data_IF_952033476876
#
_entry.id   IF_952033476876
#
_cell.length_a   1.000
_cell.length_b   1.000
_cell.length_c   1.000
_cell.angle_alpha   90.00
_cell.angle_beta   90.00
_cell.angle_gamma   90.00
#
_symmetry.space_group_name_H-M   'P 1'
#
loop_
_entity.id
_entity.type
_entity.pdbx_description
1 polymer ?
#
# COMPACT_ATOMS: atom_id res chain seq x y z
N UNK A 1 -9.00 9.11 16.73
CA UNK A 1 -9.14 8.87 15.44
C UNK A 1 -10.68 8.86 14.98
N UNK A 2 -10.93 8.98 14.08
CA UNK A 2 -12.63 8.79 13.46
C UNK A 2 -12.68 7.24 13.06
N UNK A 3 -13.23 6.72 13.72
CA UNK A 3 -13.40 4.62 13.63
C UNK A 3 -12.91 4.74 12.04
N UNK A 4 -14.05 5.34 11.48
CA UNK A 4 -14.26 5.70 9.81
C UNK A 4 -12.38 5.51 9.19
N UNK A 5 -11.87 6.83 9.71
CA UNK A 5 -10.11 6.64 8.69
C UNK A 5 -9.45 5.96 9.53
N UNK A 6 -9.27 5.35 10.79
CA UNK A 6 -8.87 3.71 11.14
C UNK A 6 -9.29 2.73 9.50
N UNK A 7 -10.26 2.91 9.77
CA UNK A 7 -11.11 1.17 9.13
C UNK A 7 -10.18 1.53 7.73
N UNK A 8 -10.60 2.96 6.84
CA UNK A 8 -9.65 2.99 5.34
C UNK A 8 -8.41 3.38 5.58
N UNK A 9 -7.55 3.29 6.94
CA UNK A 9 -6.44 3.08 6.72
C UNK A 9 -5.89 1.92 6.96
N UNK A 10 -6.30 0.89 7.75
CA UNK A 10 -6.19 -0.61 7.42
C UNK A 10 -6.54 -0.92 6.03
N UNK A 11 -7.78 -0.64 5.35
CA UNK A 11 -7.52 -1.08 3.91
C UNK A 11 -6.90 -0.73 3.23
N UNK A 12 -6.04 0.71 3.23
CA UNK A 12 -5.53 1.03 2.17
C UNK A 12 -4.12 -0.10 2.58
N UNK A 13 -3.05 -0.16 4.09
CA UNK A 13 -2.50 -0.65 4.05
C UNK A 13 -2.58 -2.17 3.70
N UNK A 14 -3.59 -3.10 3.91
CA UNK A 14 -3.96 -4.29 3.64
C UNK A 14 -3.56 -4.14 1.91
N UNK A 15 -4.51 -3.27 0.75
CA UNK A 15 -4.29 -3.23 -0.50
C UNK A 15 -2.96 -3.47 -0.90
N UNK A 16 -1.72 -2.15 -0.11
CA UNK A 16 -0.42 -2.10 -1.08
C UNK A 16 0.64 -3.54 -0.27
N UNK A 17 0.07 -4.06 0.70
CA UNK A 17 0.33 -5.07 1.47
C UNK A 17 0.21 -6.42 -0.04
N UNK A 18 -0.56 -6.69 -0.35
CA UNK A 18 -1.65 -7.95 -1.37
C UNK A 18 -0.61 -7.33 -2.68
N UNK A 19 -0.12 -5.71 -3.38
CA UNK A 19 -0.45 -5.38 -4.41
C UNK A 19 1.11 -5.61 -4.32
N UNK A 20 2.23 -5.69 -3.19
CA UNK A 20 3.32 -5.74 -2.77
C UNK A 20 3.38 -7.29 -3.30
N UNK A 21 2.65 -8.22 -2.55
CA UNK A 21 3.38 -9.59 -2.68
C UNK A 21 2.65 -10.30 -3.94
N UNK A 22 1.63 -9.55 -4.57
CA UNK A 22 0.99 -10.07 -6.10
C UNK A 22 2.67 -9.72 -6.92
N UNK A 23 2.96 -8.35 -6.87
CA UNK A 23 4.52 -7.87 -7.67
C UNK A 23 5.19 -8.34 -7.34
N UNK A 24 5.57 -9.04 -6.22
CA UNK A 24 7.34 -9.82 -6.09
C UNK A 24 7.02 -10.97 -6.51
N UNK A 25 5.87 -11.78 -6.11
CA UNK A 25 5.21 -13.39 -6.68
C UNK A 25 5.30 -13.61 -7.68
N UNK A 26 5.19 -12.39 -8.54
CA UNK A 26 5.10 -12.79 -10.39
C UNK A 26 6.41 -12.32 -10.69
N UNK A 27 7.35 -11.74 -10.41
CA UNK A 27 9.08 -11.33 -10.72
C UNK A 27 9.28 -12.29 -10.51
N UNK A 28 9.40 -13.17 -9.73
CA UNK A 28 9.73 -14.42 -9.19
C UNK A 28 9.67 -15.97 -9.68
N UNK A 29 8.68 -15.56 -10.11
CA UNK A 29 7.62 -16.94 -10.86
C UNK A 29 7.43 -16.69 -12.59
N UNK A 30 7.01 -15.63 -12.39
CA UNK A 30 7.21 -15.33 -14.37
C UNK A 30 7.81 -14.90 -14.75
N UNK A 31 9.21 -13.73 -14.62
CA UNK A 31 9.81 -13.28 -14.66
C UNK A 31 9.58 -11.47 -15.87
N UNK A 32 8.21 -11.17 -15.86
CA UNK A 32 7.98 -10.59 -16.55
C UNK A 32 8.76 -8.75 -15.69
N UNK A 33 9.63 -8.63 -16.36
CA UNK A 33 10.57 -7.35 -15.85
C UNK A 33 9.89 -6.08 -15.58
N UNK A 34 9.01 -5.81 -16.75
CA UNK A 34 8.52 -4.58 -16.76
C UNK A 34 7.02 -4.41 -16.26
N UNK A 35 6.49 -5.61 -16.03
CA UNK A 35 4.76 -5.33 -15.56
C UNK A 35 5.26 -5.37 -14.10
N UNK A 36 5.43 -6.57 -13.89
CA UNK A 36 5.76 -6.47 -12.55
C UNK A 36 6.48 -5.62 -11.42
N UNK A 37 7.58 -4.98 -11.63
CA UNK A 37 8.38 -3.93 -11.21
C UNK A 37 7.33 -2.37 -11.15
N UNK A 38 6.02 -2.51 -12.06
CA UNK A 38 4.90 -1.67 -12.34
C UNK A 38 3.99 -1.37 -11.33
N UNK A 39 3.95 -2.70 -11.34
CA UNK A 39 2.96 -3.31 -9.65
C UNK A 39 3.41 -2.80 -8.35
N UNK A 40 4.98 -3.69 -7.98
CA UNK A 40 5.79 -3.00 -7.24
C UNK A 40 5.76 -1.20 -6.72
N UNK A 41 5.87 -0.60 -8.01
CA UNK A 41 6.22 0.39 -7.53
C UNK A 41 4.39 1.27 -7.44
N UNK A 42 3.65 0.68 -7.92
CA UNK A 42 2.25 0.91 -7.65
C UNK A 42 2.00 0.37 -6.04
N UNK A 43 2.17 -0.36 -5.51
CA UNK A 43 1.79 -1.00 -4.28
C UNK A 43 2.39 0.10 -3.48
N UNK A 44 3.94 0.25 -3.77
CA UNK A 44 5.01 0.81 -2.87
C UNK A 44 4.51 2.21 -2.18
N UNK A 45 3.72 3.22 -4.02
CA UNK A 45 3.02 4.22 -3.70
C UNK A 45 1.97 4.17 -2.87
N UNK A 46 1.03 3.55 -2.91
CA UNK A 46 -0.33 3.05 -2.35
C UNK A 46 -0.09 3.09 -0.77
N UNK A 47 1.62 2.43 -0.43
CA UNK A 47 1.93 2.02 0.69
C UNK A 47 2.35 3.52 1.64
N UNK A 48 2.83 4.25 0.68
CA UNK A 48 3.10 5.76 1.24
C UNK A 48 2.38 6.90 1.01
N UNK A 49 1.43 6.99 0.24
CA UNK A 49 -0.20 7.28 0.39
C UNK A 49 -0.56 7.12 2.05
N UNK A 50 -0.95 5.59 2.03
CA UNK A 50 -1.54 5.16 3.25
C UNK A 50 -0.83 5.45 4.72
N UNK A 51 0.47 5.62 4.54
CA UNK A 51 1.42 5.67 5.70
C UNK A 51 0.91 7.24 5.85
N UNK A 52 0.94 8.32 4.79
CA UNK A 52 0.97 9.40 4.83
C UNK A 52 -0.53 10.30 5.25
N UNK A 53 -1.41 9.62 5.11
CA UNK A 53 -2.86 9.52 5.21
C UNK A 53 -3.11 9.18 6.71
N UNK A 54 -2.41 8.00 7.50
CA UNK A 54 -2.73 7.65 8.57
C UNK A 54 -2.39 8.66 9.26
N UNK A 55 -0.71 8.96 9.15
CA UNK A 55 -0.13 9.80 10.52
C UNK A 55 -0.55 11.18 10.10
N UNK A 56 -0.99 11.65 8.96
CA UNK A 56 -1.90 12.70 9.15
C UNK A 56 -3.08 12.80 9.81
N UNK A 57 -3.72 11.69 9.88
CA UNK A 57 -4.85 12.02 10.90
C UNK A 57 -4.88 11.19 11.77
N UNK A 58 -3.82 10.90 12.43
CA UNK A 58 -3.49 10.50 14.10
C UNK A 58 -2.51 11.79 14.44
N UNK A 59 -1.37 12.28 13.52
CA UNK A 59 -0.33 13.89 14.18
C UNK A 59 -1.68 14.81 14.48
N UNK A 60 -2.65 15.29 13.81
CA UNK A 60 -3.49 16.00 14.03
C UNK A 60 -4.65 16.28 14.96
N UNK A 61 -4.62 15.25 15.37
CA UNK A 61 -5.86 14.81 16.23
C UNK A 61 -4.92 15.31 17.51
N UNK A 62 -4.27 16.37 17.91
CA UNK A 62 -3.97 16.60 19.14
C UNK A 62 -4.48 18.69 19.52
#
# INVERSE_FOLDING_TARGET
>A
MNPEAERRCHLLIGISLVLLTIGIGYDFLVGTELADFLVIIAGLFIGWVAFLYCLGNAAFWR
#
